data_IF_733807134475
#
_entry.id   IF_733807134475
#
_cell.length_a   1.000
_cell.length_b   1.000
_cell.length_c   1.000
_cell.angle_alpha   90.00
_cell.angle_beta   90.00
_cell.angle_gamma   90.00
#
_symmetry.space_group_name_H-M   'P 1'
#
loop_
_entity.id
_entity.type
_entity.pdbx_description
1 polymer ?
#
# COMPACT_ATOMS: atom_id res chain seq x y z
N UNK A 1 -16.92 -34.14 -2.38
CA UNK A 1 -16.75 -32.70 -2.73
C UNK A 1 -17.77 -31.96 -1.67
N UNK A 2 -16.74 -30.98 -1.01
CA UNK A 2 -17.45 -29.92 -0.10
C UNK A 2 -17.33 -28.50 -0.57
N UNK A 3 -18.43 -27.70 -0.43
CA UNK A 3 -17.79 -25.63 -0.73
C UNK A 3 -18.43 -25.64 0.66
N UNK A 4 -18.31 -24.31 0.56
CA UNK A 4 -18.39 -23.26 1.36
C UNK A 4 -19.21 -22.22 1.33
N UNK A 5 -20.18 -21.99 1.84
CA UNK A 5 -20.98 -20.65 0.54
C UNK A 5 -20.53 -19.34 0.77
N UNK A 6 -19.13 -18.82 1.61
CA UNK A 6 -18.40 -18.01 1.45
C UNK A 6 -19.87 -16.72 1.96
N UNK A 7 -19.14 -15.15 1.20
CA UNK A 7 -19.76 -13.95 1.49
C UNK A 7 -20.29 -13.67 0.13
N UNK A 8 -21.75 -13.35 -0.23
CA UNK A 8 -22.18 -12.95 -1.78
C UNK A 8 -21.47 -11.33 -2.10
N UNK A 9 -20.99 -10.44 -1.16
CA UNK A 9 -20.40 -9.31 -1.03
C UNK A 9 -19.36 -9.46 -0.25
N UNK A 10 -17.87 -8.70 -0.59
CA UNK A 10 -16.58 -8.03 0.38
C UNK A 10 -17.13 -7.23 1.51
N UNK A 11 -16.63 -7.40 2.53
CA UNK A 11 -16.87 -6.58 3.02
C UNK A 11 -15.46 -5.64 4.53
N UNK A 12 -14.19 -5.93 3.58
CA UNK A 12 -13.10 -5.79 4.20
C UNK A 12 -11.97 -5.71 3.09
N UNK A 13 -10.97 -5.75 3.15
CA UNK A 13 -9.53 -5.34 1.75
C UNK A 13 -9.04 -7.03 2.20
N UNK A 14 -9.58 -7.50 3.41
CA UNK A 14 -8.96 -9.24 3.07
C UNK A 14 -9.80 -10.24 2.30
N UNK A 15 -10.74 -9.61 1.96
CA UNK A 15 -11.61 -10.41 1.18
C UNK A 15 -11.92 -9.68 -0.51
N UNK A 16 -10.53 -9.90 -0.86
CA UNK A 16 -10.81 -9.78 -2.71
C UNK A 16 -11.24 -10.91 -3.25
N UNK A 17 -11.49 -10.28 -4.78
CA UNK A 17 -11.64 -10.95 -5.89
C UNK A 17 -13.31 -11.24 -6.01
N UNK A 18 -13.49 -11.88 -6.86
CA UNK A 18 -15.11 -12.23 -7.22
C UNK A 18 -15.70 -12.84 -6.02
N UNK A 19 -17.00 -12.00 -5.68
CA UNK A 19 -18.17 -12.89 -5.03
C UNK A 19 -19.09 -13.08 -5.49
N UNK A 20 -20.00 -14.29 -5.16
CA UNK A 20 -21.12 -14.50 -5.25
C UNK A 20 -21.22 -15.96 -4.53
N UNK A 21 -22.53 -16.81 -5.63
CA UNK A 21 -23.03 -17.53 -4.90
C UNK A 21 -22.62 -18.87 -5.66
N UNK A 22 -23.10 -20.10 -5.16
CA UNK A 22 -22.76 -21.07 -5.99
C UNK A 22 -24.41 -22.01 -6.13
N UNK A 23 -24.79 -22.43 -7.59
CA UNK A 23 -25.79 -23.00 -7.51
C UNK A 23 -25.82 -24.14 -7.62
N UNK A 24 -26.52 -25.30 -6.98
CA UNK A 24 -26.21 -26.72 -6.86
C UNK A 24 -27.61 -26.91 -7.50
N UNK A 25 -27.52 -28.03 -8.45
CA UNK A 25 -28.50 -28.25 -9.00
C UNK A 25 -28.76 -29.90 -8.78
N UNK A 26 -29.62 -30.78 -8.45
CA UNK A 26 -29.92 -32.04 -7.71
C UNK A 26 -30.74 -33.11 -9.07
N UNK A 27 -30.91 -32.58 -10.44
CA UNK A 27 -32.06 -32.90 -10.91
C UNK A 27 -31.05 -33.92 -11.84
N UNK A 28 -32.62 -35.24 -12.12
CA UNK A 28 -31.93 -36.84 -12.55
C UNK A 28 -31.07 -37.45 -11.42
N UNK A 29 -30.35 -37.07 -9.87
CA UNK A 29 -29.43 -38.00 -9.70
C UNK A 29 -28.14 -37.89 -9.76
N UNK A 30 -28.13 -36.78 -10.79
CA UNK A 30 -26.58 -35.76 -10.90
C UNK A 30 -26.49 -34.73 -9.97
N UNK A 31 -25.55 -34.73 -9.31
CA UNK A 31 -25.10 -33.36 -8.67
C UNK A 31 -24.19 -32.39 -9.59
N UNK A 32 -24.55 -31.41 -10.02
CA UNK A 32 -24.20 -30.12 -10.69
C UNK A 32 -24.12 -29.11 -9.90
N UNK A 33 -22.59 -28.25 -9.88
CA UNK A 33 -22.43 -26.94 -9.28
C UNK A 33 -21.90 -25.82 -10.31
N UNK A 34 -22.71 -24.63 -9.94
CA UNK A 34 -22.07 -23.01 -10.82
C UNK A 34 -21.84 -22.17 -9.73
N UNK A 35 -20.59 -21.27 -10.10
CA UNK A 35 -20.78 -20.24 -9.82
C UNK A 35 -21.41 -19.10 -10.18
N UNK A 36 -21.96 -18.24 -9.45
CA UNK A 36 -22.79 -17.03 -9.89
C UNK A 36 -22.01 -16.05 -9.77
N UNK A 37 -21.85 -14.97 -10.01
CA UNK A 37 -20.92 -13.56 -9.82
C UNK A 37 -22.26 -13.11 -8.99
N UNK A 38 -21.90 -12.44 -8.06
CA UNK A 38 -23.14 -11.32 -7.47
C UNK A 38 -22.76 -10.46 -6.86
N UNK A 39 -21.51 -10.30 -6.37
CA UNK A 39 -21.38 -8.89 -5.67
C UNK A 39 -21.70 -7.64 -6.69
N UNK A 40 -22.05 -6.50 -6.47
CA UNK A 40 -21.95 -4.94 -7.09
C UNK A 40 -20.66 -4.54 -7.35
N UNK A 41 -19.84 -4.71 -6.30
CA UNK A 41 -18.05 -4.17 -6.91
C UNK A 41 -17.62 -5.48 -5.91
N UNK A 42 -16.04 -5.11 -6.69
CA UNK A 42 -14.43 -5.60 -6.16
C UNK A 42 -13.71 -5.30 -5.26
N UNK A 43 -13.17 -5.99 -4.08
CA UNK A 43 -11.93 -5.26 -3.10
C UNK A 43 -11.16 -5.70 -4.26
N UNK A 44 -10.25 -4.50 -4.44
CA UNK A 44 -8.59 -4.63 -5.17
C UNK A 44 -7.84 -3.84 -3.55
N UNK A 45 -6.95 -4.56 -4.54
CA UNK A 45 -5.51 -4.31 -3.20
C UNK A 45 -4.20 -4.11 -4.64
N UNK A 46 -4.16 -2.61 -4.72
CA UNK A 46 -2.81 -2.09 -5.76
C UNK A 46 -2.04 -1.46 -5.40
N UNK A 47 -0.78 -2.12 -5.30
CA UNK A 47 0.36 -1.98 -5.05
C UNK A 47 1.60 -1.30 -6.04
N UNK A 48 1.92 0.00 -5.49
CA UNK A 48 2.75 0.94 -6.57
C UNK A 48 4.10 1.20 -5.86
N UNK A 49 4.94 0.83 -6.66
CA UNK A 49 6.36 0.82 -6.84
C UNK A 49 6.98 2.36 -6.38
N UNK A 50 7.04 2.53 -5.63
CA UNK A 50 7.57 4.62 -5.48
C UNK A 50 9.42 4.60 -5.62
N UNK A 51 10.11 3.46 -5.60
CA UNK A 51 11.34 3.60 -5.84
C UNK A 51 12.49 3.96 -6.69
N UNK A 52 11.72 4.09 -8.04
CA UNK A 52 12.23 5.47 -9.31
C UNK A 52 11.46 6.39 -9.09
N UNK A 53 10.66 6.98 -8.31
CA UNK A 53 9.58 8.08 -8.24
C UNK A 53 10.46 9.48 -7.47
N UNK A 54 10.40 10.26 -7.93
CA UNK A 54 11.15 11.56 -7.18
C UNK A 54 10.32 12.78 -7.20
N UNK A 55 9.26 12.60 -6.96
CA UNK A 55 8.81 14.06 -6.56
C UNK A 55 7.17 12.90 -6.66
N UNK A 56 5.98 13.71 -5.64
CA UNK A 56 4.76 13.94 -5.11
C UNK A 56 4.01 12.93 -6.56
N UNK A 57 4.12 14.32 -7.45
CA UNK A 57 3.61 14.14 -8.57
C UNK A 57 3.97 13.02 -9.86
N UNK A 58 5.21 12.64 -9.62
CA UNK A 58 5.23 11.09 -10.36
C UNK A 58 4.36 9.82 -9.20
N UNK A 59 4.27 10.34 -7.81
CA UNK A 59 3.87 9.26 -7.41
C UNK A 59 2.25 9.29 -7.88
N UNK A 60 1.72 10.27 -8.12
CA UNK A 60 0.05 10.48 -7.85
C UNK A 60 -0.18 10.58 -9.70
N UNK A 61 0.64 10.38 -10.65
CA UNK A 61 0.71 10.07 -11.77
C UNK A 61 0.57 8.57 -11.77
N UNK A 62 1.63 7.68 -11.19
CA UNK A 62 1.82 6.16 -11.52
C UNK A 62 0.42 5.82 -10.55
N UNK A 63 -0.11 5.91 -8.99
CA UNK A 63 -1.34 5.71 -8.59
C UNK A 63 -2.21 6.22 -10.11
N UNK A 64 -2.66 6.91 -10.45
CA UNK A 64 -3.60 7.30 -11.36
C UNK A 64 -3.54 6.29 -12.69
N UNK A 65 -2.25 5.83 -13.20
CA UNK A 65 -2.18 5.07 -13.71
C UNK A 65 -2.46 3.36 -13.86
N UNK A 66 -2.28 3.13 -12.57
CA UNK A 66 -2.17 2.03 -12.12
C UNK A 66 -3.46 1.35 -11.63
N UNK A 67 -4.47 2.82 -11.35
CA UNK A 67 -6.43 2.90 -11.16
C UNK A 67 -6.82 3.05 -12.48
N UNK A 68 -6.21 2.96 -13.43
CA UNK A 68 -6.96 3.61 -14.56
C UNK A 68 -7.70 2.18 -15.48
N UNK A 69 -7.76 1.47 -14.90
CA UNK A 69 -8.78 -0.05 -15.28
C UNK A 69 -9.39 -0.48 -14.30
N UNK A 70 -9.45 0.33 -13.52
CA UNK A 70 -10.30 -0.19 -12.10
C UNK A 70 -11.61 0.60 -12.30
N UNK A 71 -13.08 -0.28 -12.12
CA UNK A 71 -14.09 0.01 -12.56
C UNK A 71 -14.39 1.46 -11.03
N UNK A 72 -15.22 2.15 -11.20
CA UNK A 72 -15.50 3.44 -10.01
C UNK A 72 -16.21 2.91 -9.16
N UNK A 73 -17.10 1.67 -9.08
CA UNK A 73 -18.26 1.12 -8.34
C UNK A 73 -17.41 0.30 -7.17
N UNK A 74 -16.07 -0.47 -7.69
CA UNK A 74 -14.90 -0.98 -6.93
C UNK A 74 -14.59 -0.56 -5.52
N UNK A 75 -14.15 -0.85 -4.14
CA UNK A 75 -13.27 -0.54 -3.36
C UNK A 75 -11.87 -0.77 -4.01
N UNK A 76 -10.96 0.51 -3.44
CA UNK A 76 -9.64 0.28 -3.71
C UNK A 76 -8.69 0.83 -2.24
N UNK A 77 -7.60 -0.17 -2.55
CA UNK A 77 -6.46 0.30 -1.44
C UNK A 77 -5.05 0.23 -2.55
N UNK A 78 -4.88 1.51 -2.20
CA UNK A 78 -3.46 1.74 -2.85
C UNK A 78 -2.34 1.54 -1.84
N UNK A 79 -1.56 0.61 -1.79
CA UNK A 79 -0.40 -0.06 -0.94
C UNK A 79 1.09 0.77 -1.83
N UNK A 80 1.53 1.58 -1.35
CA UNK A 80 3.18 2.23 -1.84
C UNK A 80 3.90 1.71 -1.28
N UNK A 81 4.92 1.07 -1.71
CA UNK A 81 6.14 0.07 -1.18
C UNK A 81 6.96 0.71 -2.33
N UNK A 82 8.13 0.20 -1.78
CA UNK A 82 9.65 0.42 -2.31
C UNK A 82 10.50 1.47 -1.54
N UNK A 83 11.67 2.26 -2.35
CA UNK A 83 12.33 3.13 -1.35
C UNK A 83 12.08 4.90 -2.00
N UNK A 84 12.10 5.07 -1.25
CA UNK A 84 11.98 7.21 -1.22
C UNK A 84 13.25 6.95 -0.93
N UNK A 85 13.54 8.52 -1.51
CA UNK A 85 14.63 9.34 -1.15
C UNK A 85 14.40 10.09 -0.01
N UNK A 86 15.36 10.37 0.74
CA UNK A 86 15.03 10.63 2.40
C UNK A 86 14.69 12.67 2.32
N UNK A 87 14.86 13.39 0.92
CA UNK A 87 14.46 14.38 1.08
C UNK A 87 12.99 14.57 0.20
N UNK A 88 12.59 13.49 -0.63
CA UNK A 88 11.28 13.64 -1.51
C UNK A 88 9.92 13.47 -0.67
N UNK A 89 9.71 14.82 -0.51
CA UNK A 89 8.31 15.14 -0.23
C UNK A 89 7.41 13.75 -0.39
N UNK A 90 6.57 13.04 0.18
CA UNK A 90 5.34 12.22 -0.01
C UNK A 90 4.40 12.62 1.13
N UNK A 91 3.25 12.81 0.48
CA UNK A 91 1.85 13.11 1.53
C UNK A 91 1.01 12.32 0.80
N UNK A 92 0.53 10.80 1.24
CA UNK A 92 -0.20 9.94 1.12
C UNK A 92 -1.81 10.28 1.32
N UNK A 93 -1.97 11.26 2.43
CA UNK A 93 -3.30 12.19 2.56
C UNK A 93 -3.70 13.15 1.25
N UNK A 94 -2.97 13.53 0.64
CA UNK A 94 -3.11 14.24 -0.85
C UNK A 94 -3.53 13.21 -1.95
N UNK A 95 -3.11 12.19 -1.81
CA UNK A 95 -3.23 11.07 -2.45
C UNK A 95 -4.51 10.49 -2.73
N UNK A 96 -5.30 10.06 -1.15
CA UNK A 96 -6.19 10.01 -0.80
C UNK A 96 -6.99 10.79 -1.30
N UNK A 97 -7.06 12.57 -0.92
CA UNK A 97 -7.98 13.31 -1.45
C UNK A 97 -8.28 13.32 -2.84
N UNK A 98 -7.25 12.79 -3.56
CA UNK A 98 -7.31 13.20 -5.03
C UNK A 98 -7.88 11.85 -5.77
N UNK A 99 -8.17 10.69 -4.54
CA UNK A 99 -9.00 9.84 -4.96
C UNK A 99 -10.66 9.81 -4.31
N UNK A 100 -10.95 10.53 -3.31
CA UNK A 100 -12.24 10.72 -2.97
C UNK A 100 -13.24 10.75 -4.09
N UNK A 101 -13.97 10.40 -4.36
CA UNK A 101 -15.28 10.40 -5.34
C UNK A 101 -14.85 9.62 -6.20
N UNK A 102 -13.94 8.95 -6.78
CA UNK A 102 -13.47 8.21 -8.12
C UNK A 102 -13.65 7.31 -7.38
N UNK A 103 -14.06 6.26 -6.55
CA UNK A 103 -14.39 4.95 -6.19
C UNK A 103 -15.44 5.03 -5.36
N UNK A 104 -16.05 3.87 -4.83
CA UNK A 104 -16.96 3.68 -3.58
C UNK A 104 -16.41 4.07 -2.26
N UNK A 105 -15.11 3.34 -2.42
CA UNK A 105 -13.91 3.29 -1.16
C UNK A 105 -12.72 3.63 -1.63
N UNK A 106 -11.86 4.77 -1.04
CA UNK A 106 -10.66 4.42 -1.50
C UNK A 106 -9.49 4.94 -0.19
N UNK A 107 -8.31 3.78 0.27
CA UNK A 107 -7.08 4.08 1.40
C UNK A 107 -6.39 4.18 0.67
N UNK A 108 -5.53 4.70 0.92
CA UNK A 108 -3.81 4.96 0.52
C UNK A 108 -2.68 4.36 1.95
N UNK A 109 -2.23 3.57 1.71
CA UNK A 109 -1.30 2.80 2.82
C UNK A 109 0.87 3.50 2.10
N UNK A 110 1.27 3.66 3.50
CA UNK A 110 2.60 4.26 2.66
C UNK A 110 3.40 2.77 3.69
N UNK A 111 3.94 1.98 3.14
CA UNK A 111 4.59 0.72 3.15
C UNK A 111 6.13 1.00 2.94
N UNK A 112 6.27 2.38 2.36
CA UNK A 112 7.63 2.47 1.88
C UNK A 112 8.62 2.54 2.76
N UNK A 113 10.17 2.29 2.38
CA UNK A 113 11.01 2.74 3.70
C UNK A 113 11.69 3.65 2.59
N UNK A 114 12.70 4.13 3.56
CA UNK A 114 13.64 5.50 3.23
C UNK A 114 15.02 4.79 2.36
N UNK A 115 15.50 5.25 1.48
CA UNK A 115 16.57 4.88 0.65
C UNK A 115 18.01 5.26 1.87
N UNK A 116 18.17 4.27 2.45
CA UNK A 116 19.42 4.90 3.38
C UNK A 116 20.53 4.72 2.50
N UNK A 117 21.23 5.72 2.31
CA UNK A 117 22.78 6.15 1.50
C UNK A 117 23.81 6.30 2.69
N UNK A 118 24.21 5.79 3.52
CA UNK A 118 24.95 6.31 5.01
C UNK A 118 26.26 7.17 4.44
N UNK A 119 26.86 7.23 3.23
CA UNK A 119 27.45 8.23 2.10
C UNK A 119 27.42 9.53 2.19
N UNK A 120 26.06 9.60 2.34
CA UNK A 120 25.25 11.12 1.73
C UNK A 120 25.26 11.48 3.26
N UNK A 121 25.47 10.53 4.43
CA UNK A 121 25.25 11.75 5.36
C UNK A 121 26.52 12.09 5.92
N UNK A 122 27.58 11.90 5.50
CA UNK A 122 29.10 11.93 6.30
C UNK A 122 29.50 13.25 6.49
N UNK A 123 29.03 13.96 5.40
CA UNK A 123 29.37 15.63 5.50
C UNK A 123 28.29 16.68 5.54
N UNK A 124 27.17 15.69 6.08
CA UNK A 124 25.90 16.61 6.24
C UNK A 124 25.88 17.14 7.52
N UNK A 125 25.88 18.47 7.92
CA UNK A 125 25.90 19.61 9.01
C UNK A 125 24.36 19.54 9.35
N UNK A 126 23.48 19.07 8.61
CA UNK A 126 22.25 19.17 9.57
C UNK A 126 21.62 18.23 10.32
N UNK A 127 21.04 18.46 11.60
CA UNK A 127 20.40 17.41 12.48
C UNK A 127 20.03 16.00 11.77
N UNK A 128 19.68 15.84 10.62
CA UNK A 128 19.47 14.60 10.10
C UNK A 128 21.29 14.18 9.79
N UNK A 129 22.17 14.93 9.19
CA UNK A 129 23.39 14.10 9.50
C UNK A 129 23.99 13.82 10.62
N UNK A 130 23.61 14.66 11.35
CA UNK A 130 24.18 14.37 13.40
C UNK A 130 23.86 13.06 13.66
N UNK A 131 22.31 13.36 13.43
CA UNK A 131 21.00 11.89 14.14
C UNK A 131 21.75 10.55 13.26
N UNK A 132 21.83 10.49 12.06
CA UNK A 132 22.45 9.53 11.19
C UNK A 132 23.78 8.91 11.60
N UNK A 133 24.83 9.82 11.55
CA UNK A 133 26.01 9.58 12.12
C UNK A 133 26.30 9.29 13.72
N UNK A 134 25.45 9.22 14.36
CA UNK A 134 25.06 9.14 16.14
C UNK A 134 25.15 7.70 16.21
N UNK A 135 23.74 7.47 15.33
CA UNK A 135 23.17 6.28 14.92
C UNK A 135 24.22 5.02 14.84
N UNK A 136 24.71 5.18 13.48
CA UNK A 136 26.14 4.47 12.95
C UNK A 136 27.81 4.20 13.88
N UNK A 137 27.66 5.36 14.67
CA UNK A 137 28.82 4.98 15.81
C UNK A 137 28.31 4.26 16.84
N UNK A 138 26.98 4.08 17.21
CA UNK A 138 26.35 3.46 18.42
C UNK A 138 26.98 2.45 18.68
N UNK A 139 27.29 1.14 17.64
CA UNK A 139 27.95 0.04 17.73
C UNK A 139 26.68 -1.32 17.76
N UNK A 140 25.48 -0.55 17.48
CA UNK A 140 24.41 -1.62 17.74
C UNK A 140 24.18 -2.14 16.18
N UNK A 141 23.91 -3.75 16.36
CA UNK A 141 23.47 -4.20 14.84
C UNK A 141 23.37 -3.69 14.04
N UNK A 142 23.96 -4.18 12.66
CA UNK A 142 23.54 -3.32 11.59
C UNK A 142 22.02 -2.84 11.32
N UNK A 143 21.07 -4.16 11.36
CA UNK A 143 19.53 -3.84 11.35
C UNK A 143 19.01 -3.29 12.26
N UNK A 144 19.15 -3.01 14.07
CA UNK A 144 18.99 -2.09 14.71
C UNK A 144 19.06 -0.54 14.24
N UNK A 145 20.59 -0.35 13.98
CA UNK A 145 20.74 0.69 13.07
C UNK A 145 20.14 1.79 11.91
N UNK A 146 19.85 0.67 11.07
CA UNK A 146 18.77 0.88 9.93
C UNK A 146 17.82 1.10 10.47
N UNK A 147 16.94 0.75 11.45
CA UNK A 147 15.30 0.71 12.08
C UNK A 147 15.53 1.77 12.75
N UNK A 148 16.63 2.36 13.29
CA UNK A 148 16.50 3.52 14.31
C UNK A 148 16.82 4.98 13.04
N UNK A 149 17.24 4.68 12.40
CA UNK A 149 17.48 5.77 11.35
C UNK A 149 16.47 5.77 10.53
N UNK A 150 15.80 4.99 9.82
CA UNK A 150 14.23 5.11 9.63
C UNK A 150 12.96 5.86 9.99
N UNK A 151 13.03 5.23 11.38
CA UNK A 151 11.97 5.74 12.22
C UNK A 151 12.38 7.35 12.52
N UNK A 152 13.45 7.70 13.21
CA UNK A 152 13.85 9.07 13.33
C UNK A 152 14.31 10.09 12.02
N UNK A 153 14.31 9.60 10.84
CA UNK A 153 14.80 10.21 10.00
C UNK A 153 12.76 10.19 9.48
N UNK A 154 12.26 9.60 9.39
CA UNK A 154 10.74 9.96 9.51
C UNK A 154 10.27 10.87 10.10
N UNK A 155 10.49 11.06 12.09
CA UNK A 155 9.81 11.59 12.63
C UNK A 155 10.28 13.29 12.21
N UNK A 156 11.80 13.30 11.74
CA UNK A 156 12.28 14.24 11.95
C UNK A 156 12.02 15.19 10.30
N UNK A 157 10.75 14.00 9.10
CA UNK A 157 10.36 14.84 8.19
C UNK A 157 8.79 15.25 8.47
N UNK A 158 7.92 14.75 9.60
CA UNK A 158 7.04 15.15 10.34
C UNK A 158 5.99 13.96 9.75
N UNK A 159 6.53 12.86 9.55
CA UNK A 159 5.36 11.70 8.84
C UNK A 159 5.03 11.24 10.05
N UNK A 160 3.70 10.68 9.88
CA UNK A 160 3.36 9.44 10.87
C UNK A 160 4.21 7.87 11.15
N UNK A 161 4.13 7.90 12.12
CA UNK A 161 4.95 6.47 12.35
C UNK A 161 3.72 5.08 12.42
N UNK A 162 4.12 4.32 11.27
CA UNK A 162 3.31 2.92 11.12
C UNK A 162 3.00 2.60 12.74
N UNK A 163 1.96 2.17 12.75
CA UNK A 163 1.56 1.55 14.28
C UNK A 163 2.07 -0.14 14.33
#
# INVERSE_FOLDING_TARGET
MWCYCGTPEGRGFDETGEKGFVLIDTAGGKLSSVFIPFAKRQIRQITVDISRLFSQRDIEKAVTAALAVIPQNDMVRVTLRGYAEPDMHKDPRQIEAMLEGKFFFSEVLDESNLSLRPEMYRNDVSLRGEFVRTVMQSGLPREDQERIIQCGLRALNGEEMPE
#
